data_IF_083998282887
#
_entry.id   IF_083998282887
#
_cell.length_a   1.000
_cell.length_b   1.000
_cell.length_c   1.000
_cell.angle_alpha   90.00
_cell.angle_beta   90.00
_cell.angle_gamma   90.00
#
_symmetry.space_group_name_H-M   'P 1'
#
loop_
_entity.id
_entity.type
_entity.pdbx_description
1 polymer ?
#
# COMPACT_ATOMS: atom_id res chain seq x y z
N UNK A 1 12.57 -14.23 12.71
CA UNK A 1 11.85 -13.47 10.91
C UNK A 1 10.73 -14.12 10.79
N UNK A 2 10.30 -15.47 10.89
CA UNK A 2 8.76 -16.25 11.07
C UNK A 2 7.83 -15.39 11.34
N UNK A 3 8.26 -15.87 13.35
CA UNK A 3 7.46 -15.03 13.94
C UNK A 3 7.53 -13.54 13.73
N UNK A 4 8.02 -12.74 13.21
CA UNK A 4 7.49 -11.19 13.25
C UNK A 4 6.58 -11.05 12.01
N UNK A 5 6.76 -12.07 10.85
CA UNK A 5 5.87 -11.81 9.66
C UNK A 5 4.70 -12.17 9.97
N UNK A 6 4.13 -13.54 10.71
CA UNK A 6 3.29 -13.92 11.57
C UNK A 6 2.37 -13.04 11.90
N UNK A 7 2.67 -12.06 12.71
CA UNK A 7 2.29 -11.11 14.14
C UNK A 7 2.00 -9.98 13.04
N UNK A 8 2.67 -9.44 12.28
CA UNK A 8 2.30 -8.65 11.37
C UNK A 8 1.22 -9.09 10.55
N UNK A 9 1.15 -10.21 9.79
CA UNK A 9 -0.15 -10.69 9.20
C UNK A 9 -1.49 -10.81 10.06
N UNK A 10 -1.13 -11.19 11.14
CA UNK A 10 -2.54 -10.73 11.98
C UNK A 10 -3.07 -9.48 12.06
N UNK A 11 -2.03 -8.55 12.17
CA UNK A 11 -1.79 -6.80 12.41
C UNK A 11 -2.66 -6.58 11.36
N UNK A 12 -2.11 -7.54 9.71
CA UNK A 12 -3.19 -7.11 8.71
C UNK A 12 -4.29 -7.48 8.54
N UNK A 13 -4.89 -8.55 9.05
CA UNK A 13 -6.33 -9.22 8.92
C UNK A 13 -6.90 -8.25 9.48
N UNK A 14 -6.56 -7.91 11.22
CA UNK A 14 -7.13 -7.04 12.18
C UNK A 14 -7.80 -5.99 11.23
N UNK A 15 -6.48 -4.98 10.52
CA UNK A 15 -6.90 -4.03 10.06
C UNK A 15 -8.02 -3.70 8.32
N UNK A 16 -7.74 -5.03 8.09
CA UNK A 16 -8.39 -5.07 6.73
C UNK A 16 -10.03 -5.34 7.75
N UNK A 17 -9.93 -6.53 8.81
CA UNK A 17 -11.56 -6.53 9.32
C UNK A 17 -12.02 -4.96 9.62
N UNK A 18 -11.67 -4.15 10.03
CA UNK A 18 -11.90 -3.16 10.41
C UNK A 18 -12.37 -2.29 9.60
N UNK A 19 -11.62 -2.08 8.33
CA UNK A 19 -11.95 -0.74 7.18
C UNK A 19 -13.11 -1.83 6.48
N UNK A 20 -13.54 -3.10 6.09
CA UNK A 20 -14.64 -3.50 5.95
C UNK A 20 -15.64 -3.15 6.39
N UNK A 21 -15.41 -3.87 8.15
CA UNK A 21 -17.16 -3.71 8.80
C UNK A 21 -17.54 -1.79 8.44
N UNK A 22 -16.05 -1.20 8.52
CA UNK A 22 -16.76 0.31 8.63
C UNK A 22 -16.92 0.80 7.27
N UNK A 23 -16.97 -0.02 6.53
CA UNK A 23 -18.08 -0.12 4.86
C UNK A 23 -19.10 -0.70 4.88
N UNK A 24 -19.81 -1.76 5.84
CA UNK A 24 -20.69 -2.54 6.10
C UNK A 24 -20.50 -3.88 5.16
N UNK A 25 -19.41 -4.51 4.96
CA UNK A 25 -18.99 -5.36 3.38
C UNK A 25 -18.21 -6.34 4.47
N UNK A 26 -18.14 -6.81 5.63
CA UNK A 26 -17.73 -7.47 6.37
C UNK A 26 -17.70 -8.99 6.05
N UNK A 27 -18.82 -9.27 5.60
CA UNK A 27 -18.67 -10.38 4.76
C UNK A 27 -17.71 -11.26 3.83
N UNK A 28 -17.02 -9.83 2.82
CA UNK A 28 -15.54 -10.38 2.07
C UNK A 28 -14.65 -10.78 2.50
N UNK A 29 -14.68 -10.55 4.06
CA UNK A 29 -13.35 -10.20 4.89
C UNK A 29 -12.85 -11.62 5.17
N UNK A 30 -13.21 -12.77 5.45
CA UNK A 30 -12.74 -14.08 5.31
C UNK A 30 -12.16 -14.44 3.98
N UNK A 31 -13.31 -14.35 2.81
CA UNK A 31 -12.93 -14.15 1.48
C UNK A 31 -11.23 -13.61 1.16
N UNK A 32 -11.41 -12.40 1.72
CA UNK A 32 -10.05 -11.34 0.98
C UNK A 32 -8.80 -12.02 1.84
N UNK A 33 -9.00 -12.70 3.42
CA UNK A 33 -7.54 -13.00 4.24
C UNK A 33 -7.36 -14.48 3.74
N UNK A 34 -8.00 -15.14 3.19
CA UNK A 34 -7.72 -16.42 2.30
C UNK A 34 -6.73 -16.06 1.19
N UNK A 35 -7.39 -15.29 0.65
CA UNK A 35 -6.51 -15.21 -0.48
C UNK A 35 -5.26 -14.09 -0.28
N UNK A 36 -5.19 -13.58 0.47
CA UNK A 36 -3.62 -12.68 0.75
C UNK A 36 -2.57 -13.61 1.12
N UNK A 37 -1.55 -12.93 0.06
CA UNK A 37 0.01 -13.14 0.21
C UNK A 37 0.64 -12.21 0.84
N UNK A 38 2.07 -12.73 1.40
CA UNK A 38 2.96 -11.25 1.45
C UNK A 38 4.08 -11.61 1.67
N UNK A 39 4.60 -10.47 1.27
CA UNK A 39 6.16 -10.21 0.84
C UNK A 39 6.56 -9.18 2.07
N UNK A 40 7.75 -9.70 2.20
CA UNK A 40 8.26 -9.11 3.27
C UNK A 40 9.60 -8.29 2.89
N UNK A 41 10.48 -7.38 3.02
CA UNK A 41 11.48 -6.20 2.65
C UNK A 41 12.02 -5.88 3.53
N UNK A 42 13.67 -6.01 3.77
CA UNK A 42 14.40 -5.60 4.41
C UNK A 42 15.36 -4.49 3.75
N UNK A 43 15.26 -2.57 4.25
CA UNK A 43 15.76 -2.00 3.61
C UNK A 43 16.38 -1.47 4.41
N UNK A 44 18.19 -1.16 4.02
CA UNK A 44 18.86 -0.61 4.79
C UNK A 44 19.63 1.03 3.69
N UNK A 45 18.74 1.87 4.22
CA UNK A 45 18.99 3.30 3.63
C UNK A 45 20.73 3.80 4.38
N UNK A 46 21.36 3.63 3.28
CA UNK A 46 22.88 4.98 3.06
C UNK A 46 22.12 6.54 3.17
N UNK A 47 23.07 7.22 3.69
CA UNK A 47 23.30 8.68 3.41
C UNK A 47 23.85 8.59 2.41
N UNK A 48 23.34 9.05 1.67
CA UNK A 48 24.23 9.93 -0.30
C UNK A 48 24.19 11.13 -0.09
N UNK A 49 25.72 11.92 -0.40
CA UNK A 49 26.10 12.69 -0.86
C UNK A 49 24.53 13.69 -1.38
N UNK A 50 23.82 13.03 -2.58
CA UNK A 50 22.71 13.16 -3.42
C UNK A 50 21.73 12.41 -3.37
N UNK A 51 20.91 13.17 -3.41
CA UNK A 51 18.75 12.50 -3.23
C UNK A 51 18.64 11.60 -3.85
N UNK A 52 17.99 10.43 -2.77
CA UNK A 52 16.44 10.12 -3.52
C UNK A 52 16.55 8.88 -2.87
N UNK A 53 17.05 8.14 -1.54
CA UNK A 53 16.00 7.50 -1.25
C UNK A 53 14.48 6.90 -1.20
N UNK A 54 14.30 6.00 -1.52
CA UNK A 54 12.87 5.55 -2.27
C UNK A 54 12.15 6.74 -2.95
N UNK A 55 12.25 6.56 -4.17
CA UNK A 55 11.63 7.72 -5.28
C UNK A 55 10.11 7.65 -5.25
N UNK A 56 9.51 9.11 -5.12
CA UNK A 56 8.21 9.13 -4.85
C UNK A 56 7.07 8.03 -5.54
N UNK A 57 6.30 7.19 -4.64
CA UNK A 57 5.53 6.21 -5.34
C UNK A 57 3.97 6.06 -4.47
N UNK A 58 3.53 5.36 -5.19
CA UNK A 58 2.37 4.71 -4.22
C UNK A 58 2.68 3.28 -3.99
N UNK A 59 2.27 2.43 -3.24
CA UNK A 59 2.39 1.07 -3.03
C UNK A 59 1.64 0.42 -3.68
N UNK A 60 1.68 -1.03 -4.37
CA UNK A 60 0.96 -1.28 -5.49
C UNK A 60 -0.07 -2.85 -4.46
N UNK A 61 0.23 -3.13 -3.54
CA UNK A 61 -0.26 -4.20 -2.97
C UNK A 61 -1.51 -3.66 -2.32
N UNK A 62 -2.07 -4.05 -1.34
CA UNK A 62 -3.63 -3.67 -0.46
C UNK A 62 -3.22 -3.11 0.59
N UNK A 63 -2.02 -3.43 1.36
CA UNK A 63 -1.52 -3.41 3.13
C UNK A 63 -0.24 -3.44 3.13
N UNK A 64 0.42 -1.83 3.05
CA UNK A 64 1.87 -2.09 3.67
C UNK A 64 2.03 -1.67 5.02
N UNK A 65 2.53 -2.40 5.88
CA UNK A 65 2.95 -2.61 7.20
C UNK A 65 4.34 -2.32 7.58
N UNK A 66 5.19 -1.32 7.82
CA UNK A 66 6.32 -0.63 8.31
C UNK A 66 6.46 -0.64 9.14
N UNK A 67 8.12 -0.94 9.58
CA UNK A 67 8.29 -0.58 10.76
C UNK A 67 9.60 0.02 10.32
N UNK A 68 10.33 0.92 11.11
CA UNK A 68 11.72 1.49 11.21
C UNK A 68 12.46 1.29 12.68
N UNK A 69 14.08 1.59 12.29
CA UNK A 69 14.73 1.76 13.51
C UNK A 69 14.48 3.37 14.14
N UNK A 70 15.21 4.02 14.88
CA UNK A 70 15.05 5.43 15.28
C UNK A 70 14.97 6.20 14.45
N UNK A 71 15.65 6.13 13.58
CA UNK A 71 15.80 6.76 12.44
C UNK A 71 14.49 7.09 11.45
N UNK A 72 13.73 8.69 11.57
CA UNK A 72 12.64 9.03 10.69
C UNK A 72 13.20 9.04 9.37
N UNK A 73 12.29 9.11 8.55
CA UNK A 73 12.33 9.50 7.00
C UNK A 73 11.41 9.85 5.76
N UNK A 74 10.08 8.62 6.58
CA UNK A 74 9.12 8.77 5.24
C UNK A 74 8.42 10.10 6.11
N UNK A 75 8.09 9.99 4.46
CA UNK A 75 7.14 11.24 4.11
C UNK A 75 5.97 11.08 3.32
N UNK A 76 4.79 11.62 3.62
CA UNK A 76 3.66 11.27 2.80
C UNK A 76 3.09 12.87 2.24
N UNK A 77 2.48 12.55 0.83
CA UNK A 77 2.53 13.54 0.44
C UNK A 77 0.98 14.50 0.49
N UNK A 78 0.78 15.32 0.89
CA UNK A 78 -1.04 15.86 1.08
C UNK A 78 -1.66 16.35 -0.46
N UNK A 79 -2.77 16.29 -0.34
CA UNK A 79 -3.75 16.49 -1.59
C UNK A 79 -3.10 17.91 -2.40
N UNK A 80 -2.40 18.94 -1.43
CA UNK A 80 -2.17 20.12 -1.95
C UNK A 80 -0.37 20.07 -2.10
N UNK A 81 0.02 18.49 -2.46
CA UNK A 81 0.87 19.02 -3.06
C UNK A 81 2.07 18.64 -1.99
N UNK A 82 2.20 19.34 -1.11
CA UNK A 82 2.97 19.88 0.47
C UNK A 82 3.71 18.13 0.55
N UNK A 83 4.62 17.70 1.02
CA UNK A 83 5.33 16.85 1.72
C UNK A 83 5.06 16.76 3.61
N UNK A 84 4.45 15.54 4.22
CA UNK A 84 4.40 16.17 5.39
C UNK A 84 5.46 14.50 6.03
N UNK A 85 6.10 15.05 7.33
CA UNK A 85 7.23 13.83 7.95
C UNK A 85 6.15 12.80 8.27
N UNK A 86 6.36 11.70 8.74
CA UNK A 86 5.43 11.20 9.23
C UNK A 86 6.67 10.32 10.61
N UNK A 87 5.96 10.28 11.30
CA UNK A 87 7.38 10.40 12.55
C UNK A 87 6.45 9.60 13.49
N UNK A 88 6.80 7.87 14.27
CA UNK A 88 6.91 7.13 14.59
C UNK A 88 7.98 6.38 15.40
N UNK A 89 8.04 6.69 16.45
CA UNK A 89 8.66 5.68 17.54
C UNK A 89 9.28 4.08 17.24
N UNK A 90 10.19 3.15 17.31
CA UNK A 90 10.63 2.00 16.67
C UNK A 90 9.95 1.09 17.42
N UNK A 91 8.95 1.75 18.48
CA UNK A 91 8.10 0.41 18.98
C UNK A 91 6.36 0.59 18.29
N UNK A 92 6.19 1.02 17.17
CA UNK A 92 5.01 1.74 16.21
C UNK A 92 5.53 1.06 15.19
N UNK A 93 4.37 0.90 14.49
CA UNK A 93 4.27 0.19 12.90
C UNK A 93 3.38 1.53 12.43
N UNK A 94 3.52 1.87 11.02
CA UNK A 94 2.96 2.65 9.90
C UNK A 94 1.77 1.57 9.06
N UNK A 95 0.75 1.77 8.91
CA UNK A 95 0.42 0.94 8.29
C UNK A 95 -0.51 1.96 7.27
N UNK A 96 -0.08 1.56 5.32
CA UNK A 96 -0.64 2.50 4.57
C UNK A 96 -1.36 1.75 3.67
N UNK A 97 -2.50 2.77 2.97
CA UNK A 97 -3.33 1.38 2.01
C UNK A 97 -2.28 1.56 0.52
N UNK A 98 -2.23 0.64 -0.49
CA UNK A 98 -1.94 0.38 -1.38
C UNK A 98 -3.23 0.69 -2.56
N UNK A 99 -2.34 0.70 -4.08
CA UNK A 99 -3.58 1.11 -4.92
C UNK A 99 -4.22 -0.21 -5.26
N UNK A 100 -4.23 -1.21 -4.76
CA UNK A 100 -5.08 -2.20 -4.56
C UNK A 100 -6.23 -2.40 -4.04
N UNK A 101 -6.21 -1.82 -2.61
CA UNK A 101 -6.90 -1.22 -1.90
C UNK A 101 -7.75 -0.11 -2.03
N UNK A 102 -6.83 0.78 -2.85
CA UNK A 102 -7.92 1.66 -3.27
C UNK A 102 -8.65 1.25 -4.16
N UNK A 103 -8.71 0.50 -5.22
CA UNK A 103 -9.13 0.27 -6.13
C UNK A 103 -10.20 -0.71 -5.68
N UNK A 104 -10.04 -1.71 -4.49
CA UNK A 104 -11.29 -2.17 -3.81
C UNK A 104 -12.27 -1.59 -3.31
N UNK A 105 -11.88 -0.57 -2.50
CA UNK A 105 -12.77 0.42 -1.73
C UNK A 105 -13.88 1.49 -2.90
N UNK A 106 -13.13 1.61 -4.40
CA UNK A 106 -13.52 1.64 -5.10
C UNK A 106 -13.51 3.59 -5.10
N UNK A 107 -11.88 4.12 -4.81
CA UNK A 107 -11.78 5.34 -4.28
C UNK A 107 -11.90 5.60 -3.13
N UNK A 108 -12.80 5.09 -2.46
CA UNK A 108 -12.80 5.28 -1.01
C UNK A 108 -11.45 5.63 0.34
N UNK A 109 -10.54 4.88 -0.09
CA UNK A 109 -9.67 4.52 0.65
C UNK A 109 -7.85 5.12 -0.19
N UNK A 110 -7.76 6.16 0.22
CA UNK A 110 -6.51 6.81 -0.47
C UNK A 110 -5.16 5.94 -0.36
N UNK A 111 -4.62 5.43 -1.45
CA UNK A 111 -3.32 5.47 -1.18
C UNK A 111 -2.30 6.57 -1.42
N UNK A 112 -1.10 5.97 -0.16
CA UNK A 112 -0.97 7.70 -0.07
C UNK A 112 0.76 7.80 -1.04
N UNK A 113 0.66 8.61 -1.52
CA UNK A 113 2.11 9.04 -2.66
C UNK A 113 3.13 9.54 -0.91
N UNK A 114 3.84 8.51 -1.40
CA UNK A 114 5.11 8.65 -0.08
C UNK A 114 6.45 8.79 -0.66
N UNK A 115 7.46 9.11 -0.20
CA UNK A 115 8.54 8.35 -0.26
C UNK A 115 9.56 8.64 1.01
N UNK A 116 10.97 7.98 1.16
CA UNK A 116 11.96 7.88 1.86
C UNK A 116 13.01 9.32 1.94
N UNK A 117 13.15 10.26 3.07
CA UNK A 117 14.19 11.26 2.47
C UNK A 117 15.05 10.73 4.17
N UNK A 118 16.56 10.55 3.96
CA UNK A 118 17.22 10.18 5.06
C UNK A 118 18.29 11.37 5.07
N UNK A 119 18.69 11.63 6.10
CA UNK A 119 19.66 12.41 7.12
C UNK A 119 20.33 12.20 7.95
N UNK A 120 22.00 12.28 7.62
CA UNK A 120 22.34 12.03 9.23
C UNK A 120 23.01 10.24 9.14
N UNK A 121 22.30 9.81 9.72
CA UNK A 121 22.24 8.70 10.45
C UNK A 121 21.47 6.98 9.57
N UNK A 122 22.12 6.34 9.25
CA UNK A 122 21.59 5.16 8.59
C UNK A 122 20.63 4.85 9.48
N UNK A 123 19.39 4.52 7.95
CA UNK A 123 18.15 3.85 8.58
C UNK A 123 17.69 2.88 7.73
N UNK A 124 17.00 1.48 8.64
CA UNK A 124 16.19 0.58 8.37
C UNK A 124 15.50 0.71 8.76
N UNK A 125 14.68 -0.43 7.92
CA UNK A 125 13.25 -0.76 7.60
C UNK A 125 12.91 -2.09 7.69
N UNK A 126 11.90 -2.43 8.32
CA UNK A 126 11.31 -3.54 7.39
C UNK A 126 9.50 -3.56 6.63
N UNK A 127 9.36 -3.96 6.15
CA UNK A 127 8.16 -3.43 5.34
C UNK A 127 7.53 -5.28 5.14
N UNK A 128 6.20 -5.08 4.92
CA UNK A 128 5.18 -5.96 5.02
C UNK A 128 4.33 -5.52 4.20
N UNK A 129 4.06 -6.58 2.80
CA UNK A 129 3.32 -6.16 1.72
C UNK A 129 2.48 -6.90 1.47
N UNK A 130 0.83 -6.87 1.34
CA UNK A 130 -0.13 -8.16 1.42
C UNK A 130 -0.12 -7.62 -0.13
N UNK A 131 -0.53 -8.82 -1.02
CA UNK A 131 -1.12 -8.91 -2.22
C UNK A 131 -2.02 -9.72 -2.30
N UNK A 132 -3.06 -10.04 -3.23
CA UNK A 132 -4.60 -10.47 -3.59
C UNK A 132 -4.05 -11.39 -4.66
N UNK A 133 -4.46 -12.89 -4.11
CA UNK A 133 -3.95 -13.95 -5.64
C UNK A 133 -5.66 -14.05 -6.22
N UNK A 134 -6.58 -13.35 -5.87
CA UNK A 134 -7.45 -13.14 -6.70
C UNK A 134 -7.98 -12.01 -7.15
N UNK A 135 -8.66 -11.82 -7.92
CA UNK A 135 -9.22 -10.54 -8.93
C UNK A 135 -9.38 -9.61 -7.63
N UNK A 136 -8.84 -8.54 -7.91
CA UNK A 136 -9.51 -7.73 -7.07
C UNK A 136 -10.37 -6.78 -7.65
N UNK A 137 -11.59 -6.63 -6.58
CA UNK A 137 -12.74 -5.96 -7.31
C UNK A 137 -13.71 -5.41 -5.78
N UNK A 138 -14.42 -4.10 -6.72
CA UNK A 138 -15.09 -3.39 -5.41
C UNK A 138 -16.28 -4.20 -4.97
N UNK A 139 -16.25 -4.21 -4.26
CA UNK A 139 -17.95 -4.74 -2.71
C UNK A 139 -19.08 -4.27 -4.35
N UNK A 140 -20.20 -4.85 -4.51
CA UNK A 140 -21.28 -3.70 -5.18
C UNK A 140 -21.78 -2.90 -4.60
N UNK A 141 -22.11 -2.92 -3.33
CA UNK A 141 -22.04 -2.13 -2.32
C UNK A 141 -21.57 -0.70 -2.27
N UNK A 142 -20.29 -0.68 -2.61
CA UNK A 142 -19.66 0.52 -3.12
C UNK A 142 -19.53 0.96 -4.46
N UNK A 143 -20.64 0.93 -4.75
CA UNK A 143 -20.90 1.00 -6.21
C UNK A 143 -22.43 1.38 -6.68
N UNK A 144 -22.79 2.25 -6.68
CA UNK A 144 -23.99 3.02 -6.77
C UNK A 144 -24.44 4.47 -8.30
N UNK A 145 -24.79 5.18 -7.92
CA UNK A 145 -25.19 6.12 -8.93
C UNK A 145 -24.31 7.30 -8.36
N UNK A 146 -24.19 7.68 -7.08
CA UNK A 146 -23.38 8.77 -7.02
C UNK A 146 -22.00 8.26 -6.94
N UNK A 147 -21.24 7.23 -6.78
CA UNK A 147 -20.47 6.62 -6.71
C UNK A 147 -19.66 5.50 -7.75
N UNK A 148 -19.87 5.70 -9.04
CA UNK A 148 -19.81 5.29 -10.37
C UNK A 148 -18.38 3.62 -10.35
N UNK A 149 -18.37 2.56 -10.83
CA UNK A 149 -17.67 2.09 -10.58
C UNK A 149 -16.53 2.56 -11.40
N UNK A 150 -15.18 2.78 -10.73
CA UNK A 150 -14.00 3.49 -11.39
C UNK A 150 -12.92 2.61 -11.88
N UNK A 151 -12.69 1.46 -11.53
CA UNK A 151 -11.87 -0.04 -11.74
C UNK A 151 -12.45 -0.97 -12.25
N UNK A 152 -11.79 -1.93 -13.19
CA UNK A 152 -12.25 -3.31 -13.63
C UNK A 152 -11.93 -4.57 -12.82
N UNK A 153 -12.27 -5.51 -12.72
CA UNK A 153 -11.50 -6.50 -11.67
C UNK A 153 -10.63 -6.56 -12.20
N UNK A 154 -9.48 -6.48 -11.27
CA UNK A 154 -7.60 -7.24 -11.89
C UNK A 154 -6.67 -8.04 -11.26
N UNK A 155 -6.17 -8.70 -11.88
CA UNK A 155 -4.95 -9.62 -11.21
C UNK A 155 -4.19 -8.58 -10.30
N UNK A 156 -3.84 -8.78 -9.59
CA UNK A 156 -3.20 -7.86 -8.17
C UNK A 156 -1.87 -8.10 -8.74
N UNK A 157 -1.28 -9.22 -8.60
CA UNK A 157 -0.01 -9.96 -9.18
C UNK A 157 0.26 -9.40 -10.29
N UNK A 158 -0.53 -9.60 -11.54
CA UNK A 158 -0.76 -9.42 -12.69
C UNK A 158 0.16 -7.63 -13.31
N UNK A 159 -0.92 -7.01 -12.36
CA UNK A 159 -0.59 -5.16 -11.55
C UNK A 159 0.73 -4.79 -11.52
N UNK A 160 1.81 -5.54 -10.94
CA UNK A 160 3.16 -6.01 -10.68
C UNK A 160 3.86 -6.02 -12.09
N UNK A 161 3.42 -6.82 -13.06
CA UNK A 161 4.18 -7.52 -14.28
C UNK A 161 3.94 -5.96 -14.77
N UNK A 162 2.69 -5.38 -15.21
CA UNK A 162 2.39 -4.22 -15.75
C UNK A 162 3.10 -3.10 -15.38
N UNK A 163 3.39 -2.88 -13.89
CA UNK A 163 3.86 -1.37 -14.01
C UNK A 163 6.22 -1.62 -14.32
N UNK A 164 6.47 -3.15 -14.85
CA UNK A 164 7.64 -3.31 -14.96
C UNK A 164 7.61 -3.39 -16.31
N UNK A 165 6.55 -3.07 -17.15
CA UNK A 165 6.68 -2.68 -19.01
C UNK A 165 7.01 -1.14 -18.95
N UNK A 166 7.36 -0.63 -20.34
CA UNK A 166 7.44 0.38 -20.67
C UNK A 166 6.12 1.60 -20.83
N UNK A 167 4.94 0.49 -20.69
CA UNK A 167 4.02 1.47 -20.86
C UNK A 167 3.96 1.77 -19.10
N UNK A 168 3.94 0.69 -18.48
CA UNK A 168 3.53 0.97 -17.26
C UNK A 168 4.40 1.92 -16.34
N UNK A 169 5.41 1.74 -16.78
CA UNK A 169 6.45 3.21 -16.22
C UNK A 169 6.70 4.46 -16.47
N UNK A 170 5.79 4.28 -17.84
CA UNK A 170 5.71 6.07 -18.51
C UNK A 170 4.06 6.24 -17.94
N UNK A 171 3.64 5.65 -17.57
CA UNK A 171 1.81 6.03 -17.24
C UNK A 171 2.45 6.71 -15.76
N UNK A 172 1.70 8.20 -15.75
CA UNK A 172 1.28 8.94 -14.80
C UNK A 172 0.70 8.15 -13.74
N UNK A 173 -0.63 7.49 -13.85
CA UNK A 173 -1.64 6.34 -12.91
C UNK A 173 -1.29 5.41 -13.30
N UNK A 174 -0.69 4.62 -12.71
CA UNK A 174 -0.33 2.65 -13.63
C UNK A 174 -1.89 2.09 -13.11
N UNK A 175 -2.39 2.38 -12.04
CA UNK A 175 -3.78 1.67 -11.92
C UNK A 175 -4.76 1.97 -12.81
N UNK A 176 -4.66 2.98 -12.85
CA UNK A 176 -6.32 3.70 -14.00
C UNK A 176 -6.15 3.27 -15.23
N UNK A 177 -4.48 3.25 -15.83
CA UNK A 177 -4.07 2.55 -16.71
C UNK A 177 -4.45 1.12 -17.18
N UNK A 178 -3.99 0.45 -15.90
CA UNK A 178 -4.07 -1.09 -16.08
C UNK A 178 -5.55 -1.27 -15.91
N UNK A 179 -6.78 -1.03 -15.03
CA UNK A 179 -7.86 -1.10 -14.63
C UNK A 179 -9.17 -0.39 -14.71
N UNK A 180 -8.20 0.74 -15.20
CA UNK A 180 -9.54 1.74 -15.19
C UNK A 180 -10.53 1.58 -15.83
N UNK A 181 -11.63 2.26 -15.40
CA UNK A 181 -13.04 2.43 -16.58
C UNK A 181 -12.88 4.33 -16.96
#
# INVERSE_FOLDING_TARGET
LHCYAKQVAELDKMVSKLVFESYGVEKYHESHVGSVTYFLRFTKYRVPEQNLNATPHTDKNFITILQQNEVNGLEVQLKNGSWIPVDFPPSSVVIMAGDAFSAWSNGRVHSPFHRVTVKGKGRYSIAQFSYCKKLVEAPTELVDDEHPLLYKPFDNLGFLGFISTDEGRKTQNPLKAYCGI
#
